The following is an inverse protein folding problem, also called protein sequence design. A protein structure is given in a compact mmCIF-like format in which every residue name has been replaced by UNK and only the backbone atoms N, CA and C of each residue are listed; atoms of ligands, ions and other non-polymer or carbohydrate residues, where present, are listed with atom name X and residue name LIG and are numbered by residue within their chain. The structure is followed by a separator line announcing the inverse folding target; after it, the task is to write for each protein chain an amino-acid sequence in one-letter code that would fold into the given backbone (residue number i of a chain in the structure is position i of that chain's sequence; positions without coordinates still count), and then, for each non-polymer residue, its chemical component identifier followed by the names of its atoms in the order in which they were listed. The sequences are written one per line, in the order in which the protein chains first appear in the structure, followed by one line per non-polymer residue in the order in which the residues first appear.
data_IF_676061773146
#
_entry.id   IF_676061773146
#
_cell.length_a   1.000
_cell.length_b   1.000
_cell.length_c   1.000
_cell.angle_alpha   90.00
_cell.angle_beta   90.00
_cell.angle_gamma   90.00
#
_symmetry.space_group_name_H-M   'P 1'
#
loop_
_entity.id
_entity.type
_entity.pdbx_description
1 polymer ?
#
# COMPACT_ATOMS: atom_id res chain seq x y z
N UNK A 1 0.42 -3.26 -7.46
CA UNK A 1 1.11 -4.64 -6.55
C UNK A 1 2.25 -3.68 -5.57
N UNK A 2 3.01 -2.48 -6.09
CA UNK A 2 3.93 -2.63 -5.63
C UNK A 2 4.17 -1.02 -4.27
N UNK A 3 3.11 -0.84 -3.87
CA UNK A 3 2.95 0.70 -3.49
C UNK A 3 3.35 1.00 -1.93
N UNK A 4 3.18 -0.53 -1.00
CA UNK A 4 3.47 -1.36 0.09
C UNK A 4 5.25 -0.84 0.59
N UNK A 5 5.90 -1.42 -0.92
CA UNK A 5 7.62 -1.44 -1.03
C UNK A 5 7.66 0.39 -0.98
N UNK A 6 7.05 0.90 -2.01
CA UNK A 6 7.61 2.03 -1.94
C UNK A 6 7.40 3.19 -0.49
N UNK A 7 6.29 2.97 0.08
CA UNK A 7 5.63 3.60 1.03
C UNK A 7 6.98 3.25 1.77
N UNK A 8 7.43 1.85 1.93
CA UNK A 8 8.62 1.88 2.97
C UNK A 8 10.33 2.38 2.89
N UNK A 9 10.01 2.78 1.00
CA UNK A 9 11.56 3.88 1.00
C UNK A 9 11.12 5.07 1.22
N UNK A 10 9.93 5.94 1.02
CA UNK A 10 9.50 7.04 1.67
C UNK A 10 10.01 7.18 2.76
N UNK A 11 8.93 6.22 3.11
CA UNK A 11 9.44 5.88 4.96
C UNK A 11 10.75 6.47 5.36
N UNK A 12 11.98 5.66 4.58
CA UNK A 12 13.36 5.84 5.09
C UNK A 12 13.70 7.03 4.89
N UNK A 13 13.30 7.79 3.53
CA UNK A 13 13.58 9.01 3.14
C UNK A 13 12.78 10.28 3.99
N UNK A 14 11.86 9.82 4.22
CA UNK A 14 11.65 10.90 5.31
C UNK A 14 12.24 10.72 6.63
N UNK A 15 12.09 9.60 7.26
CA UNK A 15 13.80 9.62 8.14
C UNK A 15 14.72 10.05 8.04
N UNK A 16 15.38 10.37 6.96
CA UNK A 16 16.50 11.53 7.10
C UNK A 16 16.14 12.65 6.83
N UNK A 17 14.97 13.60 7.20
CA UNK A 17 14.65 14.60 6.66
C UNK A 17 13.43 15.47 5.54
N UNK A 18 13.35 14.36 4.90
CA UNK A 18 12.30 14.73 3.23
C UNK A 18 10.96 14.74 3.66
N UNK A 19 10.31 16.16 3.46
CA UNK A 19 9.13 15.87 2.91
C UNK A 19 8.65 15.73 2.08
N UNK A 20 7.77 14.77 1.93
CA UNK A 20 7.53 13.54 0.83
C UNK A 20 6.11 13.95 1.01
N UNK A 21 5.24 13.89 -0.54
CA UNK A 21 3.75 13.73 -0.72
C UNK A 21 3.89 12.47 -2.10
N UNK A 22 3.45 11.32 -2.06
CA UNK A 22 3.31 10.80 -2.61
C UNK A 22 1.57 10.54 -3.23
N UNK A 23 1.01 10.86 -4.43
CA UNK A 23 -0.20 10.12 -5.26
C UNK A 23 -0.50 9.05 -5.68
N UNK A 24 -1.15 8.27 -5.55
CA UNK A 24 -1.26 6.92 -6.69
C UNK A 24 -2.67 6.94 -6.90
N UNK A 25 -2.99 6.64 -8.08
CA UNK A 25 -4.38 6.53 -8.53
C UNK A 25 -4.42 4.97 -8.99
N UNK A 26 -5.75 4.62 -8.86
CA UNK A 26 -6.02 2.98 -9.28
C UNK A 26 -7.18 3.45 -10.06
N UNK A 27 -7.15 2.68 -11.14
CA UNK A 27 -8.24 2.62 -11.98
C UNK A 27 -8.66 1.68 -12.17
N UNK A 28 -8.18 0.19 -11.21
CA UNK A 28 -8.93 -0.95 -10.54
C UNK A 28 -10.16 -1.01 -10.15
N UNK A 29 -11.80 -1.34 -10.82
CA UNK A 29 -12.66 -1.41 -10.74
C UNK A 29 -12.65 -1.64 -9.45
N UNK A 30 -13.61 -2.04 -7.96
CA UNK A 30 -14.21 -2.47 -6.87
C UNK A 30 -14.68 -3.64 -7.82
N UNK A 31 -14.04 -4.97 -7.56
CA UNK A 31 -14.01 -6.43 -8.10
C UNK A 31 -14.32 -6.57 -9.25
N UNK A 32 -13.75 -7.73 -9.76
CA UNK A 32 -13.63 -8.01 -11.30
C UNK A 32 -15.07 -8.77 -12.17
N UNK A 33 -16.20 -7.87 -11.43
CA UNK A 33 -17.66 -8.23 -12.42
C UNK A 33 -18.08 -7.24 -12.66
N UNK A 34 -17.54 -6.24 -13.77
CA UNK A 34 -18.10 -5.45 -14.68
C UNK A 34 -17.32 -6.30 -16.08
N UNK A 35 -17.46 -7.40 -16.97
CA UNK A 35 -17.76 -7.61 -18.14
C UNK A 35 -18.83 -8.48 -18.52
N UNK A 36 -20.23 -8.15 -17.91
CA UNK A 36 -20.99 -8.96 -18.27
C UNK A 36 -22.84 -8.21 -18.11
N UNK A 37 -22.57 -6.71 -18.01
CA UNK A 37 -24.07 -6.27 -18.31
C UNK A 37 -23.63 -5.01 -19.45
N UNK A 38 -25.13 -5.15 -20.24
CA UNK A 38 -25.16 -4.65 -21.49
C UNK A 38 -25.07 -3.14 -21.52
N UNK A 39 -24.74 -2.18 -22.37
CA UNK A 39 -23.67 -0.97 -22.50
C UNK A 39 -24.94 -0.11 -22.57
N UNK A 40 -25.90 -0.06 -21.38
CA UNK A 40 -26.66 1.46 -20.73
C UNK A 40 -26.75 1.51 -19.49
N UNK A 41 -26.51 2.74 -18.99
CA UNK A 41 -26.35 2.90 -17.35
C UNK A 41 -25.37 2.23 -16.73
N UNK A 42 -24.56 2.04 -17.14
CA UNK A 42 -23.17 1.95 -16.47
C UNK A 42 -22.43 3.31 -15.47
N UNK A 43 -23.46 3.52 -13.76
CA UNK A 43 -22.62 4.31 -13.09
C UNK A 43 -21.12 4.21 -13.77
N UNK A 44 -20.18 5.32 -13.89
CA UNK A 44 -18.80 4.99 -13.94
C UNK A 44 -18.17 5.02 -13.07
N UNK A 45 -17.65 3.72 -12.91
CA UNK A 45 -17.27 3.73 -11.85
C UNK A 45 -15.75 4.37 -11.04
N UNK A 46 -16.01 5.31 -10.27
CA UNK A 46 -15.32 6.46 -9.85
C UNK A 46 -13.24 5.90 -9.74
N UNK A 47 -12.55 6.44 -9.61
CA UNK A 47 -11.44 6.35 -9.60
C UNK A 47 -10.70 6.68 -8.06
N UNK A 48 -9.89 5.58 -7.77
CA UNK A 48 -9.31 6.00 -6.59
C UNK A 48 -8.12 6.25 -6.85
N UNK A 49 -8.04 7.62 -5.81
CA UNK A 49 -6.74 8.09 -5.73
C UNK A 49 -6.58 7.96 -3.80
N UNK A 50 -5.20 7.51 -3.73
CA UNK A 50 -4.54 7.58 -2.53
C UNK A 50 -3.19 8.36 -2.15
N UNK A 51 -3.38 9.52 -1.16
CA UNK A 51 -2.83 10.65 -1.06
C UNK A 51 -1.50 10.02 -0.07
N UNK A 52 -0.51 10.09 0.27
CA UNK A 52 0.39 9.22 1.38
C UNK A 52 1.34 11.09 1.71
N UNK A 53 1.36 11.23 2.48
CA UNK A 53 2.18 12.62 3.46
C UNK A 53 3.10 11.62 4.18
N UNK A 54 4.48 12.15 4.19
CA UNK A 54 5.64 12.06 5.20
C UNK A 54 6.19 13.08 5.91
N UNK A 55 6.35 13.56 7.05
CA UNK A 55 7.20 14.64 7.37
C UNK A 55 8.98 14.51 7.38
N UNK A 56 9.45 15.38 7.21
CA UNK A 56 10.67 15.08 7.67
C UNK A 56 11.08 14.38 9.17
N UNK A 57 11.72 13.76 9.13
CA UNK A 57 12.17 13.10 10.51
C UNK A 57 11.05 12.08 11.16
N UNK A 58 9.76 11.67 10.35
CA UNK A 58 8.82 10.70 11.00
C UNK A 58 8.98 9.95 10.06
N UNK A 59 8.84 8.31 10.57
CA UNK A 59 8.64 7.30 8.94
C UNK A 59 7.38 7.20 9.00
N UNK A 60 6.63 7.78 10.40
CA UNK A 60 4.77 7.06 9.67
C UNK A 60 4.35 8.09 9.18
N UNK A 61 3.49 7.80 7.93
CA UNK A 61 2.34 8.46 7.21
C UNK A 61 1.20 9.01 7.71
N UNK A 62 0.56 10.31 7.10
CA UNK A 62 -0.80 10.37 6.63
C UNK A 62 -1.13 9.70 5.72
N UNK A 63 -2.20 9.16 5.83
CA UNK A 63 -2.77 8.36 4.35
C UNK A 63 -4.13 9.03 4.36
N UNK A 64 -4.49 9.04 3.03
CA UNK A 64 -6.11 9.54 2.68
C UNK A 64 -6.08 8.55 1.57
N UNK A 65 -7.46 8.54 1.43
CA UNK A 65 -8.01 7.65 -0.04
C UNK A 65 -9.08 8.17 -0.28
N UNK A 66 -9.12 8.74 -1.76
CA UNK A 66 -10.65 9.37 -2.01
C UNK A 66 -10.86 8.72 -3.42
N UNK A 67 -12.67 8.59 -3.75
CA UNK A 67 -13.46 8.32 -4.58
C UNK A 67 -13.48 9.86 -5.38
N UNK A 68 -13.04 9.66 -6.70
CA UNK A 68 -12.94 10.17 -7.64
C UNK A 68 -14.29 10.21 -8.98
N UNK A 69 -15.15 11.16 -8.87
CA UNK A 69 -16.14 10.95 -9.69
C UNK A 69 -16.08 11.90 -11.02
N UNK A 70 -16.72 11.55 -12.26
CA UNK A 70 -16.66 12.38 -13.51
C UNK A 70 -15.13 12.45 -14.16
N UNK A 71 -14.35 11.99 -13.94
CA UNK A 71 -12.82 11.69 -14.42
C UNK A 71 -13.09 11.53 -15.79
N UNK A 72 -12.31 12.63 -17.11
CA UNK A 72 -12.53 12.57 -18.42
C UNK A 72 -12.25 11.13 -18.59
N UNK A 73 -12.70 10.36 -20.30
CA UNK A 73 -12.43 9.26 -20.32
C UNK A 73 -10.77 9.43 -21.05
N UNK A 74 -10.32 10.49 -21.26
CA UNK A 74 -8.43 10.86 -21.49
C UNK A 74 -7.88 10.35 -20.08
N UNK A 75 -8.59 9.63 -18.69
CA UNK A 75 -7.65 9.18 -18.32
C UNK A 75 -8.13 7.57 -17.94
N UNK A 76 -8.32 7.07 -18.66
CA UNK A 76 -8.16 5.88 -18.90
C UNK A 76 -7.17 4.72 -18.28
N UNK A 77 -6.78 3.50 -17.42
CA UNK A 77 -6.43 3.17 -16.50
C UNK A 77 -5.38 3.80 -16.23
N UNK A 78 -4.93 4.57 -15.49
CA UNK A 78 -3.80 4.89 -15.18
C UNK A 78 -3.25 4.76 -13.42
N UNK A 79 -2.27 3.61 -13.57
CA UNK A 79 -1.97 3.02 -12.36
C UNK A 79 -0.12 3.46 -11.89
N UNK A 80 -0.49 4.70 -12.15
CA UNK A 80 0.58 6.29 -11.74
C UNK A 80 0.73 6.23 -10.57
N UNK A 81 2.02 7.01 -9.97
CA UNK A 81 2.81 7.55 -8.95
C UNK A 81 3.48 8.36 -9.25
N UNK A 82 3.16 9.96 -8.55
CA UNK A 82 3.29 11.49 -8.56
C UNK A 82 3.71 11.13 -7.21
N UNK A 83 5.39 11.66 -7.06
CA UNK A 83 6.12 12.03 -5.67
C UNK A 83 7.04 13.28 -5.93
N UNK A 84 6.46 14.40 -5.20
CA UNK A 84 6.65 15.45 -4.65
C UNK A 84 7.73 15.29 -3.18
N UNK A 85 8.72 16.09 -3.43
CA UNK A 85 9.99 15.49 -2.29
C UNK A 85 10.52 17.30 -2.28
N UNK A 86 10.00 17.45 -0.59
CA UNK A 86 10.58 18.93 -0.39
C UNK A 86 11.69 18.74 1.12
N UNK A 87 12.77 19.66 1.07
CA UNK A 87 13.36 19.48 2.44
C UNK A 87 13.15 20.35 3.70
N UNK A 88 12.16 22.23 2.89
CA UNK A 88 12.48 23.14 4.02
C UNK A 88 11.19 23.63 3.85
N UNK A 89 9.88 22.85 2.83
CA UNK A 89 8.52 23.58 3.06
C UNK A 89 7.38 22.05 3.58
N UNK A 90 6.79 22.29 4.42
CA UNK A 90 5.46 21.06 4.45
C UNK A 90 5.18 20.83 3.32
N UNK A 91 4.55 19.23 3.11
CA UNK A 91 3.93 18.95 2.17
C UNK A 91 2.42 18.53 2.45
N UNK A 92 1.55 19.09 2.24
CA UNK A 92 0.10 18.64 3.25
C UNK A 92 -0.45 17.68 2.44
N UNK A 93 -0.59 16.91 2.49
CA UNK A 93 -1.46 15.41 1.75
C UNK A 93 -2.81 15.76 1.17
N UNK A 94 -2.93 16.20 0.54
CA UNK A 94 -4.30 17.32 0.55
C UNK A 94 -4.44 16.70 -0.90
N UNK A 95 -5.67 16.30 -1.89
CA UNK A 95 -6.07 16.53 -2.90
C UNK A 95 -7.07 17.51 -2.98
N UNK A 96 -6.56 18.12 -4.36
CA UNK A 96 -7.82 19.18 -4.69
C UNK A 96 -8.07 18.84 -6.16
N UNK A 97 -9.09 18.77 -5.96
CA UNK A 97 -9.80 18.55 -7.61
C UNK A 97 -11.06 19.13 -8.13
N UNK A 98 -11.21 19.49 -8.78
CA UNK A 98 -12.38 20.21 -9.72
C UNK A 98 -13.50 19.48 -9.71
N UNK A 99 -13.12 18.10 -9.56
CA UNK A 99 -14.39 16.53 -9.17
C UNK A 99 -14.61 16.63 -8.37
N UNK A 100 -16.04 16.17 -8.09
CA UNK A 100 -16.77 15.80 -7.00
C UNK A 100 -15.61 14.53 -6.35
N UNK A 101 -15.37 14.71 -5.02
CA UNK A 101 -14.38 13.96 -4.39
C UNK A 101 -15.30 13.46 -3.08
N UNK A 102 -15.12 12.36 -2.66
CA UNK A 102 -15.34 11.73 -1.48
C UNK A 102 -14.18 10.86 -0.68
N UNK A 103 -14.02 11.41 0.24
CA UNK A 103 -13.11 10.47 0.90
C UNK A 103 -13.39 9.23 2.00
N UNK A 104 -12.74 8.44 1.54
CA UNK A 104 -12.82 6.97 1.51
C UNK A 104 -12.68 6.94 3.43
N UNK A 105 -11.06 7.20 3.02
CA UNK A 105 -10.50 6.68 4.28
C UNK A 105 -9.63 7.89 4.54
N UNK A 106 -9.53 7.81 5.66
CA UNK A 106 -8.44 8.87 6.22
C UNK A 106 -7.57 8.21 7.55
N UNK A 107 -6.01 8.29 7.38
CA UNK A 107 -5.54 7.39 8.79
C UNK A 107 -4.12 8.96 8.99
N UNK A 108 -4.57 9.40 10.29
CA UNK A 108 -3.69 10.52 10.63
C UNK A 108 -2.13 9.79 11.12
N UNK A 109 -0.80 10.88 11.34
CA UNK A 109 0.19 9.81 11.81
C UNK A 109 0.13 8.96 13.29
N UNK A 110 -0.82 10.34 14.65
CA UNK A 110 -0.97 9.87 15.69
C UNK A 110 -1.41 8.88 15.76
N UNK A 111 -2.55 8.21 15.07
CA UNK A 111 -3.43 6.98 14.99
C UNK A 111 -2.78 5.66 14.51
N UNK A 112 -1.61 6.19 13.57
CA UNK A 112 -1.22 4.51 13.31
C UNK A 112 -0.08 4.50 14.25
N UNK A 113 0.93 5.33 15.19
CA UNK A 113 1.56 5.25 15.95
C UNK A 113 0.95 4.71 17.11
N UNK A 114 -0.50 5.56 17.57
CA UNK A 114 -0.83 4.41 18.48
C UNK A 114 -1.27 3.33 18.49
N UNK A 115 -1.94 2.64 17.13
CA UNK A 115 -2.13 1.80 16.62
C UNK A 115 -0.70 0.60 16.92
N UNK A 116 0.56 0.89 16.24
CA UNK A 116 1.69 0.70 16.34
C UNK A 116 2.40 0.05 17.78
N UNK A 117 2.32 1.27 18.69
CA UNK A 117 2.58 1.01 19.86
C UNK A 117 1.59 -0.14 20.72
N UNK A 118 0.18 0.24 20.12
CA UNK A 118 -0.62 -0.76 21.11
C UNK A 118 -0.45 -2.08 20.45
N UNK A 119 0.09 -2.54 18.88
CA UNK A 119 -0.01 -3.77 18.67
C UNK A 119 1.41 -4.40 19.21
N UNK A 120 2.52 -3.40 19.24
CA UNK A 120 3.93 -4.13 19.74
C UNK A 120 3.69 -4.50 21.52
N UNK A 121 2.98 -3.95 22.19
CA UNK A 121 2.28 -3.94 23.90
C UNK A 121 1.51 -5.66 23.51
N UNK A 122 0.31 -5.58 23.36
CA UNK A 122 -0.39 -6.30 23.05
C UNK A 122 -0.88 -7.56 21.74
N UNK A 123 -0.12 -7.33 20.62
CA UNK A 123 -0.16 -7.96 19.84
C UNK A 123 -0.76 -7.95 18.73
N UNK A 124 -0.76 -8.36 17.85
CA UNK A 124 -2.02 -7.99 16.61
C UNK A 124 -2.93 -9.00 16.96
N UNK A 125 -4.59 -8.62 17.00
CA UNK A 125 -5.94 -9.34 17.01
C UNK A 125 -6.17 -9.49 15.50
N UNK A 126 -6.53 -11.10 15.25
CA UNK A 126 -6.69 -11.99 13.87
C UNK A 126 -8.25 -12.66 14.09
N UNK A 127 -9.17 -11.76 13.54
CA UNK A 127 -9.96 -13.20 13.56
C UNK A 127 -9.66 -14.21 12.89
N UNK A 128 -10.63 -14.95 13.56
CA UNK A 128 -10.21 -16.69 13.52
C UNK A 128 -10.48 -16.97 12.10
N UNK A 129 -11.41 -16.73 11.40
CA UNK A 129 -11.90 -16.92 9.99
C UNK A 129 -10.64 -16.26 8.87
N UNK A 130 -9.64 -15.08 9.37
CA UNK A 130 -8.49 -14.95 8.55
C UNK A 130 -7.53 -15.51 8.86
N UNK A 131 -7.62 -15.77 10.57
CA UNK A 131 -6.19 -16.71 11.12
C UNK A 131 -6.37 -18.36 10.38
N UNK A 132 -7.60 -19.02 10.03
CA UNK A 132 -7.37 -20.17 9.54
C UNK A 132 -7.14 -20.05 7.44
N UNK A 133 -7.42 -18.69 7.09
CA UNK A 133 -7.20 -18.95 6.05
C UNK A 133 -5.61 -18.80 5.80
N UNK A 134 -5.00 -17.66 6.57
CA UNK A 134 -3.53 -17.82 6.67
C UNK A 134 -2.82 -19.09 6.95
N UNK A 135 -3.50 -19.95 7.78
CA UNK A 135 -2.68 -20.97 8.28
C UNK A 135 -3.01 -21.75 7.08
N UNK A 136 -3.78 -21.96 6.38
CA UNK A 136 -4.15 -22.89 5.10
C UNK A 136 -3.21 -22.27 4.23
N UNK A 137 -3.02 -20.98 3.93
CA UNK A 137 -1.98 -20.53 2.59
C UNK A 137 -0.56 -20.70 3.10
N UNK A 138 -0.31 -20.96 4.32
CA UNK A 138 1.12 -21.25 5.01
C UNK A 138 1.31 -22.52 4.83
N UNK A 139 0.76 -23.38 5.11
CA UNK A 139 1.10 -25.30 4.45
C UNK A 139 1.26 -25.71 3.14
N UNK A 140 0.54 -24.53 2.19
CA UNK A 140 0.44 -25.05 0.82
C UNK A 140 1.78 -24.20 0.33
N UNK A 141 2.31 -22.55 0.74
CA UNK A 141 3.33 -21.87 0.39
C UNK A 141 5.19 -22.33 1.24
N UNK A 142 5.08 -22.63 2.63
CA UNK A 142 5.95 -22.57 3.15
C UNK A 142 6.26 -23.77 3.73
N UNK A 143 7.23 -24.49 2.71
CA UNK A 143 7.86 -25.63 3.55
C UNK A 143 8.45 -25.59 4.19
N UNK A 144 8.38 -26.67 5.86
CA UNK A 144 9.37 -26.84 6.74
C UNK A 144 10.72 -26.82 6.22
N UNK A 145 11.34 -25.87 7.30
CA UNK A 145 13.07 -26.09 7.39
C UNK A 145 13.01 -27.31 7.96
N UNK A 146 13.05 -27.84 7.54
CA UNK A 146 13.84 -29.24 8.21
C UNK A 146 15.47 -29.39 7.50
N UNK A 147 16.38 -30.23 9.06
CA UNK A 147 17.47 -29.97 8.82
C UNK A 147 18.25 -30.52 7.06
N UNK A 148 17.40 -31.62 6.14
CA UNK A 148 17.68 -31.25 4.95
C UNK A 148 18.16 -29.78 4.52
N UNK A 149 16.94 -28.89 4.52
CA UNK A 149 17.32 -27.67 3.72
C UNK A 149 18.50 -26.87 4.40
N UNK A 150 19.38 -27.15 5.62
CA UNK A 150 20.15 -26.65 5.97
C UNK A 150 21.66 -27.08 5.12
N UNK A 151 21.68 -28.51 4.88
CA UNK A 151 22.82 -29.22 4.07
C UNK A 151 22.82 -28.83 2.61
N UNK A 152 22.03 -28.16 1.94
CA UNK A 152 22.18 -28.09 1.00
C UNK A 152 22.44 -26.52 0.08
N UNK A 153 23.41 -25.74 1.00
CA UNK A 153 23.62 -24.57 0.42
C UNK A 153 25.18 -23.94 1.16
N UNK A 154 26.35 -24.85 1.23
CA UNK A 154 27.84 -25.13 1.96
C UNK A 154 28.45 -26.11 0.66
N UNK A 155 29.25 -24.88 0.20
CA UNK A 155 30.14 -25.90 -0.74
C UNK A 155 31.21 -27.22 -0.60
N UNK A 156 30.22 -27.83 -1.35
CA UNK A 156 30.48 -29.43 -1.49
C UNK A 156 32.03 -29.05 -2.12
N UNK A 157 33.00 -29.97 -1.92
CA UNK A 157 34.73 -29.86 -2.02
C UNK A 157 34.32 -31.07 -3.14
N UNK A 158 35.24 -30.34 -3.90
CA UNK A 158 36.16 -30.82 -5.52
C UNK A 158 37.10 -30.34 -5.27
N UNK A 159 38.26 -31.14 -4.93
CA UNK A 159 40.01 -31.10 -5.27
C UNK A 159 40.49 -32.08 -4.65
N UNK A 160 40.48 -33.54 -4.93
CA UNK A 160 41.56 -34.60 -5.01
C UNK A 160 41.87 -35.45 -5.78
N UNK A 161 42.31 -35.89 -6.60
CA UNK A 161 43.20 -36.62 -7.12
C UNK A 161 43.55 -36.32 -8.84
#
# INVERSE_FOLDING_TARGET
HNRQLIMGYLARLAGRGMNVTAFWRNAQAPDGEARTAGAEQAAATPLIEQVVGFRAGSSVPEIRVYAVHEVPEENEPNDGVTLIMANHVDLLPSLRSEYQLDLLARHQESDLLACRERAMQQGIEVDDGLWAQLKALATRLLVESTEASRSGAGAGTHDND
#
